data_IF_174758552360
#
_entry.id   IF_174758552360
#
_cell.length_a   1.000
_cell.length_b   1.000
_cell.length_c   1.000
_cell.angle_alpha   90.00
_cell.angle_beta   90.00
_cell.angle_gamma   90.00
#
_symmetry.space_group_name_H-M   'P 1'
#
loop_
_entity.id
_entity.type
_entity.pdbx_description
1 polymer ?
#
# COMPACT_ATOMS: atom_id res chain seq x y z
N UNK A 1 -13.81 -0.58 -13.90
CA UNK A 1 -14.65 0.34 -12.39
C UNK A 1 -15.34 -1.42 -11.74
N UNK A 2 -15.05 -1.73 -11.04
CA UNK A 2 -15.32 -3.12 -10.33
C UNK A 2 -16.92 -3.29 -9.36
N UNK A 3 -17.58 -3.90 -9.95
CA UNK A 3 -19.29 -3.82 -9.54
C UNK A 3 -19.30 -3.64 -7.69
N UNK A 4 -18.23 -3.89 -7.29
CA UNK A 4 -18.18 -4.04 -5.65
C UNK A 4 -17.71 -2.44 -5.01
N UNK A 5 -17.48 -1.57 -5.76
CA UNK A 5 -17.58 -0.02 -5.58
C UNK A 5 -18.64 0.58 -6.18
N UNK A 6 -19.91 -0.36 -6.40
CA UNK A 6 -21.22 0.57 -7.21
C UNK A 6 -21.11 1.07 -8.31
N UNK A 7 -20.06 0.59 -9.01
CA UNK A 7 -19.98 0.87 -10.68
C UNK A 7 -19.00 2.30 -10.92
N UNK A 8 -19.18 2.73 -11.99
CA UNK A 8 -18.29 4.00 -12.48
C UNK A 8 -19.20 5.95 -11.70
N UNK A 9 -20.68 5.34 -11.64
CA UNK A 9 -21.39 6.48 -11.30
C UNK A 9 -21.01 6.59 -9.93
N UNK A 10 -21.15 5.76 -9.08
CA UNK A 10 -21.30 6.03 -7.43
C UNK A 10 -19.52 6.96 -7.53
N UNK A 11 -18.36 6.27 -8.27
CA UNK A 11 -17.19 6.60 -8.13
C UNK A 11 -17.08 8.13 -8.68
N UNK A 12 -18.06 8.81 -9.43
CA UNK A 12 -17.93 9.69 -10.08
C UNK A 12 -18.54 10.68 -9.27
N UNK A 13 -20.08 10.35 -8.33
CA UNK A 13 -20.46 11.39 -7.52
C UNK A 13 -19.70 11.78 -6.23
N UNK A 14 -18.96 10.93 -5.50
CA UNK A 14 -18.34 10.96 -4.90
C UNK A 14 -16.79 11.78 -5.11
N UNK A 15 -15.99 11.41 -6.39
CA UNK A 15 -15.15 12.28 -6.65
C UNK A 15 -15.21 13.27 -7.23
N UNK A 16 -16.63 13.88 -7.83
CA UNK A 16 -17.36 15.05 -8.36
C UNK A 16 -16.71 15.62 -9.80
N UNK A 17 -16.57 14.02 -10.65
CA UNK A 17 -16.19 14.20 -12.09
C UNK A 17 -17.72 13.80 -12.51
N UNK A 18 -17.97 14.21 -13.73
CA UNK A 18 -18.92 13.87 -14.23
C UNK A 18 -18.68 12.57 -15.10
N UNK A 19 -19.65 11.57 -15.05
CA UNK A 19 -19.45 9.82 -15.92
C UNK A 19 -18.65 10.00 -17.00
N UNK A 20 -19.34 11.37 -18.25
CA UNK A 20 -18.90 10.94 -19.19
C UNK A 20 -17.15 11.37 -19.72
N UNK A 21 -16.86 12.56 -18.61
CA UNK A 21 -15.69 13.08 -18.66
C UNK A 21 -14.79 12.37 -18.18
N UNK A 22 -15.19 11.51 -16.90
CA UNK A 22 -14.11 10.28 -16.48
C UNK A 22 -14.15 9.27 -17.48
N UNK A 23 -15.39 8.48 -18.08
CA UNK A 23 -14.56 7.83 -18.88
C UNK A 23 -14.03 8.44 -19.88
N UNK A 24 -14.06 9.69 -20.55
CA UNK A 24 -13.16 10.17 -21.72
C UNK A 24 -11.68 10.40 -20.89
N UNK A 25 -11.52 10.58 -19.54
CA UNK A 25 -10.12 10.61 -19.22
C UNK A 25 -9.48 8.74 -18.95
N UNK A 26 -10.08 7.85 -18.73
CA UNK A 26 -9.52 6.75 -18.32
C UNK A 26 -9.59 5.75 -19.94
N UNK A 27 -10.09 6.16 -21.04
CA UNK A 27 -10.05 5.88 -22.31
C UNK A 27 -8.85 5.93 -23.16
N UNK A 28 -7.59 4.93 -22.96
CA UNK A 28 -6.30 4.73 -23.39
C UNK A 28 -6.40 5.68 -24.85
N UNK A 29 -7.47 5.94 -25.87
CA UNK A 29 -7.46 6.41 -27.41
C UNK A 29 -7.70 7.37 -27.06
N UNK A 30 -8.10 8.33 -26.41
CA UNK A 30 -8.28 9.62 -26.17
C UNK A 30 -6.96 10.86 -25.25
N UNK A 31 -6.48 11.00 -26.55
CA UNK A 31 -5.46 11.85 -26.13
C UNK A 31 -5.58 13.57 -25.75
N UNK A 32 -7.07 14.04 -25.81
CA UNK A 32 -7.24 15.20 -25.22
C UNK A 32 -7.52 15.35 -24.02
N UNK A 33 -7.97 14.27 -23.40
CA UNK A 33 -8.51 14.37 -21.91
C UNK A 33 -7.54 13.57 -20.76
N UNK A 34 -6.62 13.90 -20.44
CA UNK A 34 -5.72 13.17 -19.66
C UNK A 34 -6.54 13.07 -17.97
N UNK A 35 -6.57 11.72 -16.98
CA UNK A 35 -6.54 12.30 -15.93
C UNK A 35 -5.39 12.66 -15.27
N UNK A 36 -6.07 13.93 -14.28
CA UNK A 36 -5.00 14.78 -13.55
C UNK A 36 -4.36 14.05 -12.21
N UNK A 37 -3.42 14.66 -12.16
CA UNK A 37 -3.03 13.60 -10.50
C UNK A 37 -3.89 14.00 -9.51
N UNK A 38 -4.37 15.03 -9.42
CA UNK A 38 -5.13 15.04 -8.00
C UNK A 38 -6.65 14.65 -8.27
N UNK A 39 -7.26 14.09 -9.33
CA UNK A 39 -8.33 13.05 -9.61
C UNK A 39 -7.87 11.98 -9.50
N UNK A 40 -6.91 11.60 -10.20
CA UNK A 40 -6.37 10.19 -9.77
C UNK A 40 -6.09 9.93 -8.21
N UNK A 41 -5.62 10.59 -7.03
CA UNK A 41 -5.16 10.27 -6.34
C UNK A 41 -6.90 10.17 -5.26
N UNK A 42 -8.05 11.05 -5.63
CA UNK A 42 -9.11 10.97 -4.93
C UNK A 42 -9.73 9.96 -5.54
N UNK A 43 -9.51 9.48 -6.67
CA UNK A 43 -10.12 8.29 -7.21
C UNK A 43 -9.62 6.94 -6.22
N UNK A 44 -7.86 7.24 -6.33
CA UNK A 44 -7.61 5.75 -5.29
C UNK A 44 -7.75 5.79 -3.51
N UNK A 45 -7.90 6.93 -2.90
CA UNK A 45 -8.43 7.43 -2.14
C UNK A 45 -10.48 6.47 -1.40
N UNK A 46 -10.60 7.15 -2.93
CA UNK A 46 -12.22 6.64 -2.22
C UNK A 46 -12.50 5.01 -3.01
N UNK A 47 -11.93 4.58 -3.99
CA UNK A 47 -12.14 3.05 -4.08
C UNK A 47 -11.24 2.29 -2.84
N UNK A 48 -10.13 2.79 -2.31
CA UNK A 48 -8.94 1.89 -1.58
C UNK A 48 -8.60 0.85 -2.59
N UNK A 49 -7.82 1.98 -4.02
CA UNK A 49 -7.45 0.60 -4.68
C UNK A 49 -6.45 1.80 -4.85
N UNK A 50 -5.02 1.40 -4.99
CA UNK A 50 -3.60 1.76 -4.92
C UNK A 50 -3.10 1.63 -6.25
N UNK A 51 -3.36 0.76 -6.96
CA UNK A 51 -2.84 0.41 -8.60
C UNK A 51 -2.08 0.88 -9.33
N UNK A 52 -2.43 2.77 -9.34
CA UNK A 52 -1.93 4.06 -10.20
C UNK A 52 -0.80 3.86 -9.17
N UNK A 53 -0.50 4.17 -7.82
CA UNK A 53 0.50 4.60 -7.00
C UNK A 53 1.36 3.51 -7.54
N UNK A 54 1.34 1.76 -7.25
CA UNK A 54 2.19 0.91 -7.07
C UNK A 54 2.73 0.92 -8.70
N UNK A 55 2.02 1.41 -9.96
CA UNK A 55 2.42 1.60 -11.83
C UNK A 55 3.47 2.72 -11.27
N UNK A 56 3.24 3.78 -10.79
CA UNK A 56 3.84 4.97 -10.52
C UNK A 56 5.40 4.64 -9.64
N UNK A 57 4.81 4.11 -8.94
CA UNK A 57 6.11 3.65 -7.99
C UNK A 57 6.97 2.50 -8.78
N UNK A 58 6.69 1.38 -9.08
CA UNK A 58 7.59 0.93 -10.06
C UNK A 58 8.23 1.26 -11.27
N UNK A 59 7.79 2.42 -11.63
CA UNK A 59 8.61 2.91 -13.26
C UNK A 59 9.59 3.98 -12.63
N UNK A 60 9.27 4.52 -11.41
CA UNK A 60 10.08 4.94 -10.47
C UNK A 60 11.48 4.26 -10.17
N UNK A 61 11.25 2.83 -10.39
CA UNK A 61 12.21 2.55 -9.28
C UNK A 61 12.16 1.78 -7.94
N UNK A 62 10.69 1.90 -7.44
CA UNK A 62 10.13 1.76 -6.64
C UNK A 62 9.24 1.11 -6.22
N UNK A 63 8.60 0.97 -4.50
CA UNK A 63 7.43 0.06 -4.53
C UNK A 63 6.39 0.83 -3.63
N UNK A 64 5.52 0.87 -3.84
CA UNK A 64 4.22 1.17 -3.04
C UNK A 64 3.48 0.28 -2.32
N UNK A 65 3.27 0.13 -0.87
CA UNK A 65 2.82 -0.56 0.40
C UNK A 65 2.07 -0.29 1.11
N UNK A 66 1.12 -0.33 1.71
CA UNK A 66 0.15 -0.06 2.98
C UNK A 66 0.62 -0.34 4.01
N UNK A 67 1.74 0.55 4.23
CA UNK A 67 2.13 0.09 5.92
C UNK A 67 0.91 -0.11 6.78
N UNK A 68 1.00 -0.94 7.88
CA UNK A 68 -0.12 -1.36 9.20
C UNK A 68 0.12 0.17 10.08
N UNK A 69 -0.47 0.38 10.46
CA UNK A 69 -0.17 1.24 11.81
C UNK A 69 1.14 2.44 11.89
N UNK A 70 0.77 3.55 10.99
CA UNK A 70 2.48 4.37 11.30
C UNK A 70 2.08 5.40 12.25
N UNK A 71 1.17 5.62 12.75
CA UNK A 71 0.77 6.18 13.40
C UNK A 71 2.19 6.81 14.84
N UNK A 72 2.14 7.42 15.07
CA UNK A 72 3.20 7.81 15.95
C UNK A 72 2.67 7.83 17.42
N UNK A 73 2.41 7.36 18.83
CA UNK A 73 2.80 7.21 20.06
C UNK A 73 3.18 8.00 20.50
N UNK A 74 3.44 9.45 21.07
CA UNK A 74 4.40 10.49 21.97
C UNK A 74 4.77 9.71 23.23
N UNK A 75 4.65 8.33 23.36
CA UNK A 75 4.71 8.22 24.84
C UNK A 75 5.66 6.45 24.33
N UNK A 76 6.11 6.09 22.90
CA UNK A 76 6.51 5.08 22.74
C UNK A 76 8.07 5.48 22.69
N UNK A 77 8.96 4.75 23.09
CA UNK A 77 10.35 4.65 23.21
C UNK A 77 11.17 4.11 21.90
N UNK A 78 11.91 4.71 21.24
CA UNK A 78 12.81 3.94 19.89
C UNK A 78 13.00 3.02 20.50
N UNK A 79 13.62 2.38 21.85
CA UNK A 79 14.01 1.15 21.67
C UNK A 79 12.61 0.04 22.06
N UNK A 80 12.06 0.38 21.91
CA UNK A 80 10.81 -0.55 22.34
C UNK A 80 10.53 -0.99 20.68
N UNK A 81 10.50 0.21 20.12
CA UNK A 81 9.90 -0.07 18.26
C UNK A 81 10.96 -0.74 17.50
N UNK A 82 12.35 -0.34 18.40
CA UNK A 82 13.71 -0.98 17.96
C UNK A 82 13.65 -2.85 18.19
N UNK A 83 13.20 -3.32 19.50
CA UNK A 83 13.02 -4.24 20.06
C UNK A 83 11.59 -5.32 19.04
N UNK A 84 10.57 -4.35 18.70
CA UNK A 84 9.48 -4.59 18.02
C UNK A 84 10.09 -5.25 16.69
N UNK A 85 10.55 -4.35 15.97
CA UNK A 85 11.24 -4.31 14.50
C UNK A 85 12.20 -5.89 14.15
N UNK A 86 12.28 -5.84 15.65
CA UNK A 86 13.80 -7.04 15.71
C UNK A 86 13.07 -8.49 15.56
N UNK A 87 11.79 -8.55 16.54
CA UNK A 87 10.99 -9.31 16.40
C UNK A 87 10.02 -9.58 15.51
N UNK A 88 9.70 -8.62 14.76
CA UNK A 88 9.19 -8.94 13.71
C UNK A 88 10.01 -9.77 12.26
N UNK A 89 11.48 -9.20 12.64
CA UNK A 89 12.36 -9.94 11.45
C UNK A 89 12.19 -11.02 11.69
N UNK A 90 12.71 -11.38 13.43
CA UNK A 90 12.68 -12.47 13.87
C UNK A 90 11.49 -13.71 13.10
N UNK A 91 10.50 -13.11 13.29
CA UNK A 91 9.11 -14.08 13.07
C UNK A 91 9.32 -13.83 11.34
N UNK A 92 9.97 -12.92 10.36
CA UNK A 92 10.38 -13.17 8.97
C UNK A 92 11.07 -14.74 8.86
N UNK A 93 12.23 -14.47 9.27
CA UNK A 93 13.12 -15.90 9.30
C UNK A 93 12.77 -16.99 9.85
N UNK A 94 11.56 -17.21 10.60
CA UNK A 94 11.40 -18.42 11.17
C UNK A 94 10.66 -18.83 9.98
N UNK A 95 9.82 -18.43 9.38
CA UNK A 95 8.62 -18.32 8.44
C UNK A 95 9.61 -18.62 7.25
N UNK A 96 10.29 -18.46 6.81
CA UNK A 96 11.16 -18.85 5.44
C UNK A 96 12.38 -20.02 5.84
N UNK A 97 12.55 -19.98 6.95
CA UNK A 97 13.65 -21.13 7.31
C UNK A 97 12.72 -22.40 7.48
N UNK A 98 11.74 -22.57 8.27
CA UNK A 98 10.54 -23.66 8.38
C UNK A 98 10.13 -23.74 6.72
N UNK A 99 10.21 -23.09 5.60
CA UNK A 99 9.02 -22.99 4.23
C UNK A 99 10.34 -24.03 3.48
N UNK A 100 11.45 -23.57 3.99
CA UNK A 100 13.02 -24.22 3.24
C UNK A 100 13.14 -25.33 3.65
N UNK A 101 13.06 -26.21 4.79
CA UNK A 101 13.24 -27.17 5.19
C UNK A 101 11.93 -28.04 4.61
N UNK A 102 10.75 -27.44 4.13
CA UNK A 102 9.86 -28.76 3.51
C UNK A 102 10.35 -28.48 1.82
N UNK A 103 11.00 -27.44 1.64
CA UNK A 103 10.96 -27.16 -0.37
C UNK A 103 10.63 -26.77 -0.91
N UNK A 104 8.99 -26.02 -0.13
CA UNK A 104 8.32 -25.30 -0.71
C UNK A 104 7.89 -24.21 0.09
N UNK A 105 7.70 -22.80 -0.48
CA UNK A 105 7.24 -21.86 0.10
C UNK A 105 5.74 -21.69 -0.57
N UNK A 106 5.17 -22.22 0.35
CA UNK A 106 3.24 -22.11 0.00
C UNK A 106 3.06 -20.61 0.03
N UNK A 107 1.69 -20.19 -0.77
CA UNK A 107 0.83 -19.23 -0.77
C UNK A 107 1.01 -18.57 0.59
N UNK A 108 0.49 -19.25 1.74
CA UNK A 108 0.35 -19.03 2.95
C UNK A 108 1.11 -18.52 3.72
N UNK A 109 2.40 -18.91 3.55
CA UNK A 109 3.67 -18.45 4.42
C UNK A 109 4.65 -17.26 3.77
N UNK A 110 3.79 -17.38 1.98
CA UNK A 110 4.36 -16.14 1.78
C UNK A 110 3.72 -14.94 1.91
N UNK A 111 2.20 -14.91 2.39
CA UNK A 111 1.35 -14.09 2.79
C UNK A 111 1.64 -13.64 4.17
N UNK A 112 1.88 -15.01 5.21
CA UNK A 112 2.44 -14.20 6.34
C UNK A 112 3.76 -13.76 6.92
N UNK A 113 4.41 -14.29 5.93
CA UNK A 113 5.78 -13.66 5.87
C UNK A 113 6.07 -12.07 5.11
N UNK A 114 5.13 -11.62 4.22
CA UNK A 114 4.62 -10.47 3.66
C UNK A 114 4.36 -9.71 5.08
N UNK A 115 3.17 -10.05 5.99
CA UNK A 115 2.62 -9.11 7.27
C UNK A 115 3.56 -9.06 8.02
N UNK A 116 4.90 -9.89 8.40
CA UNK A 116 5.91 -9.53 9.39
C UNK A 116 6.64 -8.68 8.91
N UNK A 117 6.74 -9.07 7.26
CA UNK A 117 7.79 -8.03 6.43
C UNK A 117 7.81 -7.06 6.59
N UNK A 118 6.17 -6.18 6.17
CA UNK A 118 5.38 -4.87 6.33
C UNK A 118 5.08 -4.33 8.23
N UNK A 119 5.20 -5.26 8.97
CA UNK A 119 4.89 -4.76 9.84
C UNK A 119 6.47 -4.14 10.36
N UNK A 120 7.66 -5.01 10.08
CA UNK A 120 8.98 -4.94 10.41
C UNK A 120 9.08 -3.30 9.51
N UNK A 121 8.62 -2.81 8.58
CA UNK A 121 9.08 -1.56 7.67
C UNK A 121 8.35 -0.46 8.53
N UNK A 122 7.33 -0.86 9.08
CA UNK A 122 6.43 0.28 9.82
C UNK A 122 6.99 0.82 11.10
N UNK A 123 7.68 -0.38 11.57
CA UNK A 123 8.45 -0.11 13.22
C UNK A 123 9.61 0.69 12.66
N UNK A 124 10.49 0.38 11.94
CA UNK A 124 11.03 1.37 11.46
C UNK A 124 10.88 2.70 10.55
N UNK A 125 9.93 2.65 9.92
CA UNK A 125 8.99 3.94 9.96
C UNK A 125 9.38 4.99 10.71
N UNK A 126 8.55 4.32 11.75
CA UNK A 126 8.28 4.65 13.08
C UNK A 126 9.53 5.43 13.89
N UNK A 127 10.24 4.64 13.58
CA UNK A 127 11.80 5.18 14.73
C UNK A 127 12.22 6.49 13.83
N UNK A 128 12.51 6.20 12.47
CA UNK A 128 12.71 7.67 11.59
C UNK A 128 11.86 8.67 11.96
N UNK A 129 10.40 8.09 11.93
CA UNK A 129 9.14 9.73 12.50
C UNK A 129 9.82 10.39 13.79
N UNK A 130 10.11 9.23 14.72
CA UNK A 130 10.56 9.90 16.05
C UNK A 130 11.92 10.50 16.11
N UNK A 131 12.74 10.08 15.18
CA UNK A 131 14.05 10.82 15.10
C UNK A 131 13.92 11.82 14.55
N UNK A 132 13.50 12.30 13.94
CA UNK A 132 13.43 13.66 12.97
C UNK A 132 12.16 14.69 13.80
N UNK A 133 11.29 14.13 15.07
CA UNK A 133 10.64 14.84 15.24
C UNK A 133 11.10 15.98 17.03
#
# INVERSE_FOLDING_TARGET
>A
FDPKHGGIRVVCERVGISEGVLRNKVDERNESNHLRLDEAFRIMLELKDYRIMQAMAYELGGTFELLPDVSIDKNEHVVTLLLGATSQHGQVCDVITRALEDGELTQAERELAKVHVLSTISQLQKIIMTLEA
#
